data_IF_876334288293
#
_entry.id   IF_876334288293
#
_cell.length_a   1.000
_cell.length_b   1.000
_cell.length_c   1.000
_cell.angle_alpha   90.00
_cell.angle_beta   90.00
_cell.angle_gamma   90.00
#
_symmetry.space_group_name_H-M   'P 1'
#
loop_
_entity.id
_entity.type
_entity.pdbx_description
1 polymer ?
#
# COMPACT_ATOMS: atom_id res chain seq x y z
N UNK A 1 17.83 2.14 -11.35
CA UNK A 1 17.57 2.73 -11.55
C UNK A 1 17.22 3.41 -11.21
N UNK A 2 16.80 3.38 -11.06
CA UNK A 2 16.51 3.72 -10.86
C UNK A 2 15.59 5.10 -10.73
N UNK A 3 15.38 5.16 -10.60
CA UNK A 3 15.22 5.99 -10.27
C UNK A 3 14.11 6.22 -10.40
N UNK A 4 14.05 6.04 -10.64
CA UNK A 4 13.27 7.16 -10.81
C UNK A 4 12.18 7.25 -11.00
N UNK A 5 12.09 6.66 -10.24
CA UNK A 5 11.09 6.55 -10.04
C UNK A 5 10.77 7.99 -9.59
N UNK A 6 10.89 8.06 -8.76
CA UNK A 6 11.07 9.50 -8.23
C UNK A 6 10.24 10.10 -8.43
N UNK A 7 10.34 10.93 -8.64
CA UNK A 7 9.98 12.03 -9.08
C UNK A 7 9.73 12.00 -8.26
N UNK A 8 9.59 12.77 -7.54
CA UNK A 8 8.82 13.00 -6.80
C UNK A 8 9.59 14.33 -6.89
N UNK A 9 9.76 14.47 -6.23
CA UNK A 9 10.49 14.93 -6.80
C UNK A 9 10.42 15.63 -5.29
N UNK A 10 10.06 16.02 -4.89
CA UNK A 10 10.24 16.61 -3.59
C UNK A 10 10.89 15.92 -3.09
N UNK A 11 11.84 15.77 -4.07
CA UNK A 11 12.76 15.66 -2.83
C UNK A 11 13.26 14.37 -2.49
N UNK A 12 12.26 13.73 -2.02
CA UNK A 12 12.43 12.35 -1.26
C UNK A 12 13.23 11.10 -1.80
N UNK A 13 14.23 10.48 -1.72
CA UNK A 13 14.48 9.34 -2.69
C UNK A 13 13.79 8.20 -1.97
N UNK A 14 12.46 8.37 -2.66
CA UNK A 14 11.73 6.75 -1.44
C UNK A 14 12.29 5.84 -2.62
N UNK A 15 12.29 4.73 -1.90
CA UNK A 15 12.39 3.53 -2.65
C UNK A 15 11.09 2.56 -2.20
N UNK A 16 10.40 1.97 -3.16
CA UNK A 16 9.50 0.85 -3.11
C UNK A 16 10.01 -0.18 -3.68
N UNK A 17 9.39 -1.34 -2.86
CA UNK A 17 9.89 -2.77 -3.03
C UNK A 17 8.47 -3.75 -2.39
N UNK A 18 8.58 -4.57 -3.18
CA UNK A 18 7.21 -5.31 -3.04
C UNK A 18 7.42 -5.81 -1.35
N UNK A 19 6.33 -6.24 -1.06
CA UNK A 19 5.98 -6.51 0.49
C UNK A 19 6.76 -7.86 0.52
N UNK A 20 7.62 -8.28 1.53
CA UNK A 20 8.27 -9.44 1.69
C UNK A 20 8.62 -9.58 3.41
N UNK A 21 9.00 -10.93 3.21
CA UNK A 21 9.15 -11.22 4.74
C UNK A 21 10.16 -10.33 5.54
N UNK A 22 10.74 -10.07 5.15
CA UNK A 22 12.11 -9.65 5.85
C UNK A 22 11.49 -8.06 5.78
N UNK A 23 10.30 -7.22 6.32
CA UNK A 23 10.23 -6.12 5.91
C UNK A 23 8.63 -6.41 7.13
N UNK A 24 8.28 -7.76 7.51
CA UNK A 24 7.30 -7.75 8.39
C UNK A 24 7.46 -7.37 9.73
N UNK A 25 8.78 -7.32 9.93
CA UNK A 25 9.00 -6.51 11.96
C UNK A 25 8.29 -5.13 11.53
N UNK A 26 9.09 -4.58 10.66
CA UNK A 26 9.05 -2.77 10.68
C UNK A 26 7.30 -2.74 10.22
N UNK A 27 6.67 -3.37 9.37
CA UNK A 27 5.37 -3.21 8.82
C UNK A 27 4.37 -3.36 9.96
N UNK A 28 4.31 -4.35 10.70
CA UNK A 28 3.88 -4.65 12.03
C UNK A 28 4.05 -4.11 13.23
N UNK A 29 5.05 -2.96 13.10
CA UNK A 29 5.26 -1.66 13.99
C UNK A 29 4.05 -0.60 13.25
N UNK A 30 4.32 -0.24 12.42
CA UNK A 30 3.42 0.96 11.44
C UNK A 30 2.11 0.46 11.82
N UNK A 31 1.80 -0.89 11.91
CA UNK A 31 0.49 -1.25 11.91
C UNK A 31 0.04 -0.69 13.40
N UNK A 32 0.61 -1.66 14.61
CA UNK A 32 -0.06 -1.40 15.76
C UNK A 32 -0.32 0.08 16.19
N UNK A 33 1.07 1.09 15.92
CA UNK A 33 0.63 2.60 16.07
C UNK A 33 -0.57 3.30 15.36
N UNK A 34 -0.89 3.14 13.95
CA UNK A 34 -1.88 3.15 13.07
C UNK A 34 -2.95 2.65 13.13
N UNK A 35 -3.08 1.95 13.89
CA UNK A 35 -4.52 0.68 14.13
C UNK A 35 -5.19 0.49 14.87
N UNK A 36 -6.38 1.12 15.71
CA UNK A 36 -6.78 0.68 16.72
C UNK A 36 -7.29 -0.85 17.11
N UNK A 37 -7.46 -1.93 15.66
CA UNK A 37 -7.60 -2.90 16.40
C UNK A 37 -6.23 -3.58 14.89
N UNK A 38 -5.34 -3.72 15.55
CA UNK A 38 -4.02 -3.96 14.62
C UNK A 38 -4.50 -5.44 14.05
N UNK A 39 -3.60 -5.56 12.95
CA UNK A 39 -3.68 -6.97 12.10
C UNK A 39 -2.55 -7.68 13.02
N UNK A 40 -2.90 -9.55 13.11
CA UNK A 40 -1.90 -10.14 13.85
C UNK A 40 -0.65 -10.31 12.62
N UNK A 41 0.14 -10.88 13.38
CA UNK A 41 1.62 -10.98 12.66
C UNK A 41 1.01 -12.20 11.33
N UNK A 42 -0.03 -12.86 11.56
CA UNK A 42 -0.53 -14.24 11.35
C UNK A 42 -1.31 -13.84 9.63
N UNK A 43 -1.79 -12.70 9.91
CA UNK A 43 -1.94 -12.12 8.58
C UNK A 43 -1.11 -11.87 7.85
N UNK A 44 -0.65 -10.60 7.62
CA UNK A 44 0.40 -10.79 7.12
C UNK A 44 1.40 -11.83 6.49
N UNK A 45 1.46 -12.79 6.92
CA UNK A 45 2.20 -14.20 6.71
C UNK A 45 1.00 -14.55 5.75
N UNK A 46 -0.21 -14.61 5.57
CA UNK A 46 -0.90 -15.24 4.64
C UNK A 46 -0.80 -14.37 3.68
N UNK A 47 -0.83 -13.12 3.69
CA UNK A 47 -0.76 -11.95 2.98
C UNK A 47 0.71 -12.03 1.48
N UNK A 48 1.45 -12.85 2.65
CA UNK A 48 3.11 -13.29 1.94
C UNK A 48 3.13 -14.39 0.78
N UNK A 49 1.82 -15.39 1.79
CA UNK A 49 1.74 -16.45 0.24
C UNK A 49 0.91 -16.45 -0.66
N UNK A 50 0.61 -15.27 -0.91
CA UNK A 50 -0.39 -14.54 -2.03
C UNK A 50 0.60 -13.65 -2.86
N UNK A 51 0.28 -14.16 -4.41
CA UNK A 51 0.78 -13.08 -5.34
C UNK A 51 -0.05 -11.75 -4.93
N UNK A 52 0.22 -10.42 -4.66
CA UNK A 52 -0.30 -9.21 -4.40
C UNK A 52 0.01 -8.05 -5.26
N UNK A 53 -0.38 -6.95 -5.19
CA UNK A 53 0.42 -5.55 -5.35
C UNK A 53 0.79 -5.34 -4.01
N UNK A 54 1.72 -5.68 -3.00
CA UNK A 54 1.57 -5.01 -2.14
C UNK A 54 2.39 -4.52 -2.04
N UNK A 55 3.30 -3.74 -1.25
CA UNK A 55 4.25 -2.82 -1.47
C UNK A 55 4.74 -2.00 0.13
N UNK A 56 6.45 -1.54 0.01
CA UNK A 56 6.46 -0.88 1.11
C UNK A 56 7.20 0.04 0.57
N UNK A 57 7.04 1.52 1.11
CA UNK A 57 7.97 2.52 0.71
C UNK A 57 9.10 2.95 1.74
N UNK A 58 10.05 3.06 1.40
CA UNK A 58 11.38 2.94 2.29
C UNK A 58 12.40 4.32 2.09
N UNK A 59 12.61 4.79 2.73
CA UNK A 59 13.20 6.46 2.82
C UNK A 59 14.22 6.29 4.21
N UNK A 60 15.44 6.86 3.51
CA UNK A 60 16.48 6.29 4.53
C UNK A 60 16.91 5.08 5.23
N UNK A 61 16.50 4.23 4.71
CA UNK A 61 16.47 3.07 5.47
C UNK A 61 15.43 2.69 6.16
N UNK A 62 14.47 3.21 6.07
CA UNK A 62 13.22 3.17 7.26
C UNK A 62 11.92 2.88 6.23
N UNK A 63 11.44 1.89 6.57
CA UNK A 63 10.06 1.90 6.25
C UNK A 63 9.23 3.06 6.45
N UNK A 64 8.33 4.28 5.89
CA UNK A 64 7.53 4.63 6.04
C UNK A 64 6.39 4.92 6.03
N UNK A 65 6.24 3.56 5.14
CA UNK A 65 4.42 3.09 5.03
C UNK A 65 4.27 2.18 4.08
N UNK A 66 3.25 1.23 4.14
CA UNK A 66 3.06 0.15 3.50
C UNK A 66 1.37 0.21 2.70
N UNK A 67 1.62 -0.45 1.89
CA UNK A 67 0.19 -0.85 1.18
C UNK A 67 -0.09 -1.96 1.04
N UNK A 68 -1.35 -2.47 1.25
CA UNK A 68 -1.36 -4.09 1.03
C UNK A 68 -2.79 -4.20 0.58
N UNK A 69 -2.53 -5.01 -0.71
CA UNK A 69 -3.61 -4.80 -1.87
C UNK A 69 -3.67 -6.16 -2.67
N UNK A 70 -4.64 -6.86 -3.61
CA UNK A 70 -4.44 -8.14 -4.12
C UNK A 70 -5.40 -7.89 -5.05
N UNK A 71 -5.34 -8.59 -5.93
CA UNK A 71 -5.72 -8.71 -7.14
C UNK A 71 -6.79 -10.19 -7.36
N UNK A 72 -8.12 -9.84 -7.11
CA UNK A 72 -9.18 -10.89 -7.63
C UNK A 72 -9.96 -10.57 -8.20
N UNK A 73 -9.79 -11.63 -9.03
CA UNK A 73 -10.71 -11.64 -10.71
C UNK A 73 -10.07 -10.19 -10.73
N UNK A 74 -10.85 -8.87 -11.67
CA UNK A 74 -10.06 -8.02 -12.49
C UNK A 74 -10.26 -7.11 -11.17
N UNK A 75 -10.42 -7.24 -9.98
CA UNK A 75 -10.45 -5.97 -9.07
C UNK A 75 -9.33 -5.70 -8.69
N UNK A 76 -9.17 -4.54 -7.68
CA UNK A 76 -7.92 -4.95 -7.14
C UNK A 76 -8.49 -4.76 -5.49
N UNK A 77 -8.37 -5.14 -4.29
CA UNK A 77 -8.89 -5.39 -3.02
C UNK A 77 -7.82 -4.64 -2.55
N UNK A 78 -7.80 -3.43 -1.76
CA UNK A 78 -7.10 -2.42 -1.35
C UNK A 78 -7.40 -2.84 0.24
N UNK A 79 -6.72 -3.62 0.93
CA UNK A 79 -6.81 -3.96 2.49
C UNK A 79 -6.07 -3.12 3.55
N UNK A 80 -5.08 -2.47 3.70
CA UNK A 80 -4.71 -1.88 4.44
C UNK A 80 -3.72 -1.01 3.47
N UNK A 81 -3.84 0.37 4.46
CA UNK A 81 -2.45 1.38 3.50
C UNK A 81 -2.07 2.39 5.50
N UNK A 82 -0.90 2.34 5.34
CA UNK A 82 -0.98 2.89 6.45
C UNK A 82 0.64 4.02 6.17
N UNK A 83 0.31 4.73 6.90
CA UNK A 83 2.47 5.70 7.35
C UNK A 83 2.62 5.48 8.34
N UNK A 84 3.97 5.57 8.71
CA UNK A 84 4.47 6.09 9.68
C UNK A 84 4.56 7.76 10.73
N UNK A 85 3.60 7.48 12.08
CA UNK A 85 3.11 8.63 12.31
C UNK A 85 4.26 9.82 12.29
N UNK A 86 5.16 9.72 12.36
CA UNK A 86 5.96 10.96 12.13
C UNK A 86 5.91 11.43 10.44
N UNK A 87 5.36 10.64 9.68
CA UNK A 87 5.55 11.15 8.22
C UNK A 87 4.31 10.92 7.63
N UNK A 88 3.02 11.37 8.23
CA UNK A 88 1.74 11.55 8.24
C UNK A 88 1.91 12.89 7.43
N UNK A 89 1.08 13.36 6.99
CA UNK A 89 0.59 14.96 6.48
C UNK A 89 1.70 15.41 4.96
N UNK A 90 2.33 14.36 4.67
CA UNK A 90 3.63 14.28 4.16
C UNK A 90 3.44 13.89 2.31
N UNK A 91 2.45 13.39 2.23
CA UNK A 91 2.26 12.57 1.06
C UNK A 91 2.40 11.51 0.49
N UNK A 92 2.74 11.00 1.35
CA UNK A 92 3.56 9.46 1.33
C UNK A 92 1.91 8.60 1.12
N UNK A 93 0.79 8.64 1.74
CA UNK A 93 -0.52 8.10 1.58
C UNK A 93 -0.81 8.31 -0.38
N UNK A 94 -0.45 9.39 -0.59
CA UNK A 94 -1.27 9.51 -1.86
C UNK A 94 0.04 9.51 -2.62
N UNK A 95 1.32 9.35 -2.39
CA UNK A 95 2.36 8.73 -2.97
C UNK A 95 1.65 7.54 -3.47
N UNK A 96 1.53 6.74 -2.43
CA UNK A 96 1.52 4.93 -2.47
C UNK A 96 0.17 4.87 -3.59
N UNK A 97 -0.54 5.55 -2.98
CA UNK A 97 -2.14 5.46 -4.37
C UNK A 97 -1.95 5.77 -5.31
N UNK A 98 -1.03 6.12 -6.00
CA UNK A 98 -0.52 6.54 -6.92
C UNK A 98 0.42 5.44 -7.54
N UNK A 99 1.11 5.12 -6.94
CA UNK A 99 2.16 3.81 -7.41
C UNK A 99 0.53 3.04 -7.49
N UNK A 100 0.20 2.17 -6.30
CA UNK A 100 -1.14 1.55 -6.27
C UNK A 100 -1.99 1.38 -7.68
N UNK A 101 -2.13 2.63 -8.21
CA UNK A 101 -2.90 2.91 -9.71
C UNK A 101 -2.23 2.37 -10.79
N UNK A 102 -0.53 2.51 -10.95
CA UNK A 102 0.68 2.48 -11.99
C UNK A 102 0.44 1.03 -11.67
N UNK A 103 0.18 0.22 -11.14
CA UNK A 103 0.46 -1.54 -10.41
C UNK A 103 -0.61 -1.93 -11.11
N UNK A 104 -2.02 -1.24 -11.14
CA UNK A 104 -3.27 -1.74 -11.53
C UNK A 104 -3.08 -1.71 -13.05
N UNK A 105 -2.93 -0.67 -13.31
CA UNK A 105 -2.73 -0.14 -14.74
C UNK A 105 -2.24 -1.49 -15.77
N UNK A 106 -0.64 -1.93 -14.77
CA UNK A 106 -0.05 -2.34 -15.19
C UNK A 106 -0.79 -4.18 -15.91
N UNK A 107 -1.52 -3.99 -14.77
CA UNK A 107 -2.29 -5.75 -14.42
C UNK A 107 -3.89 -5.08 -15.08
N UNK A 108 -4.18 -4.52 -15.80
CA UNK A 108 -5.73 -4.26 -16.53
C UNK A 108 -6.53 -4.56 -15.41
N UNK A 109 -6.20 -4.05 -14.62
CA UNK A 109 -7.45 -3.20 -13.18
C UNK A 109 -8.05 -2.15 -13.31
N UNK A 110 -9.18 -1.67 -13.48
CA UNK A 110 -9.50 -0.38 -13.35
C UNK A 110 -10.43 -0.27 -12.25
N UNK A 111 -10.79 -1.14 -11.75
CA UNK A 111 -11.53 -0.92 -10.52
C UNK A 111 -11.24 -1.56 -9.05
N UNK A 112 -11.51 -0.44 -7.91
CA UNK A 112 -10.75 -0.65 -6.56
C UNK A 112 -12.08 -1.37 -5.62
N UNK A 113 -11.89 -2.03 -4.77
CA UNK A 113 -12.64 -2.14 -3.70
C UNK A 113 -12.06 -1.76 -2.21
N UNK A 114 -12.12 -0.89 -1.79
CA UNK A 114 -11.71 -0.04 -0.56
C UNK A 114 -12.44 -1.14 0.60
N UNK A 115 -11.55 -1.73 1.63
CA UNK A 115 -12.40 -2.48 2.59
C UNK A 115 -11.70 -1.66 4.16
N UNK A 116 -12.72 -0.87 4.64
CA UNK A 116 -12.72 0.25 5.72
C UNK A 116 -12.69 -0.76 7.09
N UNK A 117 -11.94 -1.13 8.04
CA UNK A 117 -12.53 -1.11 9.31
C UNK A 117 -12.69 -0.50 9.76
N UNK A 118 -14.10 -0.35 10.62
CA UNK A 118 -14.50 0.43 11.60
C UNK A 118 -15.26 -0.31 13.49
N UNK A 119 -14.19 -0.04 14.10
CA UNK A 119 -14.95 -0.53 15.14
C UNK A 119 -14.68 -2.52 15.04
N UNK A 120 -15.60 -3.55 14.93
CA UNK A 120 -15.51 -4.63 14.80
C UNK A 120 -15.72 -5.04 13.05
N UNK A 121 -16.23 -4.02 12.53
CA UNK A 121 -17.21 -4.37 11.47
C UNK A 121 -16.33 -3.72 9.87
N UNK A 122 -16.52 -3.90 9.03
CA UNK A 122 -15.87 -4.08 7.86
C UNK A 122 -16.36 -3.32 6.90
N UNK A 123 -16.21 -2.16 6.70
CA UNK A 123 -17.40 -1.96 4.86
C UNK A 123 -16.66 -1.23 3.89
N UNK A 124 -17.14 -1.96 2.58
CA UNK A 124 -16.79 -1.86 1.43
C UNK A 124 -16.86 -0.53 0.64
N UNK A 125 -15.77 -0.08 -0.14
CA UNK A 125 -16.36 1.17 -1.14
C UNK A 125 -15.61 0.81 -2.77
N UNK A 126 -16.71 0.44 -3.69
CA UNK A 126 -16.06 0.17 -5.08
C UNK A 126 -15.84 1.84 -5.68
N UNK A 127 -15.15 1.42 -6.51
CA UNK A 127 -14.14 2.94 -7.16
C UNK A 127 -13.39 2.24 -8.73
N UNK A 128 -14.27 2.79 -9.71
CA UNK A 128 -13.91 3.05 -10.60
C UNK A 128 -12.82 3.88 -11.12
N UNK A 129 -11.58 3.26 -11.35
CA UNK A 129 -10.48 3.96 -12.02
C UNK A 129 -10.47 4.59 -13.54
N UNK A 130 -9.71 6.06 -14.20
CA UNK A 130 -9.73 5.91 -15.08
C UNK A 130 -8.74 5.04 -15.76
N UNK A 131 -9.05 4.91 -17.04
CA UNK A 131 -7.84 3.93 -17.35
C UNK A 131 -6.98 4.38 -18.14
N UNK A 132 -7.10 5.88 -18.43
CA UNK A 132 -6.08 6.24 -19.83
C UNK A 132 -5.90 7.45 -18.95
N UNK A 133 -5.87 8.69 -18.56
CA UNK A 133 -5.07 9.40 -18.44
C UNK A 133 -4.61 9.16 -16.70
N UNK A 134 -4.73 8.06 -16.27
CA UNK A 134 -4.19 7.48 -15.04
C UNK A 134 -2.75 7.39 -15.17
N UNK A 135 -2.38 7.01 -16.12
CA UNK A 135 -1.11 6.69 -16.56
C UNK A 135 0.00 7.93 -16.64
#
# INVERSE_FOLDING_TARGET
MLKKENQNSQANNYIIENFSEHHLDDVMDIEIHANPTPWSKHIFEKILEQRSLSFVIILNSQIVGFCIANKVLDECHLQNISVLETMRRQGVGNFMLDILKKRMSLSGITTILLEVRRSNTVSYTHLTLPTTGSV
#
